data_IF_958888218530
#
_entry.id   IF_958888218530
#
_cell.length_a   1.000
_cell.length_b   1.000
_cell.length_c   1.000
_cell.angle_alpha   90.00
_cell.angle_beta   90.00
_cell.angle_gamma   90.00
#
_symmetry.space_group_name_H-M   'P 1'
#
loop_
_entity.id
_entity.type
_entity.pdbx_description
1 polymer ?
#
# COMPACT_ATOMS: atom_id res chain seq x y z
N UNK A 1 -0.78 -5.75 -15.19
CA UNK A 1 -0.63 -7.31 -16.55
C UNK A 1 -1.93 -6.33 -17.76
N UNK A 2 -1.97 -6.47 -18.41
CA UNK A 2 -3.07 -5.99 -19.46
C UNK A 2 -4.09 -6.49 -19.38
N UNK A 3 -4.39 -7.66 -18.42
CA UNK A 3 -5.81 -8.56 -17.73
C UNK A 3 -6.57 -8.04 -16.57
N UNK A 4 -7.90 -6.96 -16.57
CA UNK A 4 -8.39 -7.02 -15.15
C UNK A 4 -7.96 -8.20 -14.36
N UNK A 5 -8.01 -9.67 -15.01
CA UNK A 5 -8.58 -10.34 -13.94
C UNK A 5 -7.12 -10.75 -13.89
N UNK A 6 -5.87 -11.05 -14.11
CA UNK A 6 -4.69 -10.96 -13.86
C UNK A 6 -4.58 -10.41 -12.71
N UNK A 7 -4.45 -9.02 -12.94
CA UNK A 7 -4.39 -8.13 -11.28
C UNK A 7 -5.13 -8.67 -10.24
N UNK A 8 -6.12 -9.12 -10.36
CA UNK A 8 -7.04 -9.73 -9.16
C UNK A 8 -6.39 -11.09 -8.89
N UNK A 9 -5.98 -11.92 -9.84
CA UNK A 9 -5.16 -13.30 -9.43
C UNK A 9 -4.06 -12.97 -8.44
N UNK A 10 -3.61 -12.27 -8.94
CA UNK A 10 -1.87 -11.70 -8.17
C UNK A 10 -2.45 -11.07 -6.96
N UNK A 11 -3.34 -9.85 -6.69
CA UNK A 11 -3.70 -9.21 -5.65
C UNK A 11 -3.99 -10.66 -4.20
N UNK A 12 -5.19 -11.33 -4.76
CA UNK A 12 -5.56 -12.74 -4.16
C UNK A 12 -4.34 -13.32 -3.36
N UNK A 13 -3.22 -14.10 -4.78
CA UNK A 13 -2.09 -14.56 -4.26
C UNK A 13 -0.92 -13.40 -2.96
N UNK A 14 -0.98 -12.47 -3.51
CA UNK A 14 -0.18 -11.41 -2.57
C UNK A 14 -0.82 -11.52 -0.87
N UNK A 15 -2.22 -11.51 -0.91
CA UNK A 15 -2.97 -11.54 0.21
C UNK A 15 -2.29 -12.84 1.26
N UNK A 16 -2.84 -13.99 0.40
CA UNK A 16 -2.84 -15.12 0.87
C UNK A 16 -1.29 -15.16 1.07
N UNK A 17 -0.28 -14.84 0.74
CA UNK A 17 1.23 -14.52 1.07
C UNK A 17 1.65 -14.11 2.49
N UNK A 18 0.86 -12.39 2.57
CA UNK A 18 0.97 -11.69 3.50
C UNK A 18 0.01 -12.76 4.61
N UNK A 19 -1.14 -13.13 4.98
CA UNK A 19 -1.69 -14.03 5.40
C UNK A 19 -0.67 -14.99 5.97
N UNK A 20 0.21 -15.75 5.29
CA UNK A 20 0.75 -16.90 5.52
C UNK A 20 2.12 -16.41 6.15
N UNK A 21 2.21 -15.41 5.72
CA UNK A 21 3.97 -14.92 6.81
C UNK A 21 3.34 -14.48 7.99
N UNK A 22 2.12 -14.06 8.18
CA UNK A 22 1.80 -13.65 9.30
C UNK A 22 1.58 -14.11 10.07
N UNK A 23 0.68 -15.52 9.92
CA UNK A 23 0.58 -16.70 11.04
C UNK A 23 1.79 -17.79 11.12
N UNK A 24 2.65 -17.73 9.78
CA UNK A 24 3.72 -18.28 10.24
C UNK A 24 4.62 -17.87 11.19
N UNK A 25 4.80 -16.42 11.61
CA UNK A 25 5.55 -16.03 12.29
C UNK A 25 4.85 -16.03 13.87
N UNK A 26 3.59 -15.92 13.38
CA UNK A 26 2.94 -15.83 14.79
C UNK A 26 2.95 -17.27 15.77
N UNK A 27 2.97 -18.12 14.85
CA UNK A 27 3.06 -20.16 15.51
C UNK A 27 4.14 -20.17 15.88
N UNK A 28 5.65 -19.60 15.16
CA UNK A 28 6.41 -20.02 15.58
C UNK A 28 7.55 -19.06 16.74
N UNK A 29 6.45 -18.30 16.70
CA UNK A 29 6.69 -17.11 18.00
C UNK A 29 8.12 -15.88 17.43
N UNK A 30 8.07 -15.39 16.50
CA UNK A 30 8.99 -14.66 15.93
C UNK A 30 7.83 -13.16 16.10
N UNK A 31 9.07 -12.53 16.52
CA UNK A 31 8.48 -10.76 16.93
C UNK A 31 8.55 -9.88 15.60
N UNK A 32 9.19 -10.74 13.93
CA UNK A 32 9.32 -9.92 12.84
C UNK A 32 8.33 -9.60 12.29
N UNK A 33 6.82 -9.26 12.30
CA UNK A 33 5.38 -9.19 12.09
C UNK A 33 5.49 -8.37 10.53
N UNK A 34 6.40 -7.25 10.62
CA UNK A 34 6.18 -6.32 9.79
C UNK A 34 6.78 -6.89 8.62
N UNK A 35 7.25 -7.68 8.24
CA UNK A 35 7.45 -8.47 6.40
C UNK A 35 5.98 -8.56 6.26
N UNK A 36 4.88 -9.04 6.65
CA UNK A 36 3.58 -9.23 6.31
C UNK A 36 3.07 -8.52 5.66
N UNK A 37 3.88 -6.55 6.16
CA UNK A 37 2.65 -5.74 5.55
C UNK A 37 3.07 -5.19 3.95
N UNK A 38 4.71 -5.84 3.90
CA UNK A 38 4.66 -5.20 1.99
C UNK A 38 4.21 -5.93 1.36
N UNK A 39 3.64 -7.68 1.57
CA UNK A 39 2.91 -7.87 0.37
C UNK A 39 1.56 -8.18 0.77
N UNK A 40 1.14 -7.40 1.95
CA UNK A 40 -0.25 -6.65 1.95
C UNK A 40 0.06 -4.93 1.50
N UNK A 41 0.42 -4.44 0.89
CA UNK A 41 -0.13 -2.87 0.60
C UNK A 41 0.02 -3.83 -1.18
N UNK A 42 1.40 -4.82 -1.53
CA UNK A 42 0.93 -5.03 -2.91
C UNK A 42 -0.26 -5.88 -3.30
N UNK A 43 -1.04 -6.09 -2.37
CA UNK A 43 -2.21 -7.11 -2.63
C UNK A 43 -3.71 -5.49 -2.56
N UNK A 44 -3.33 -4.57 -2.12
CA UNK A 44 -3.81 -3.38 -2.22
C UNK A 44 -3.55 -2.36 -3.76
N UNK A 45 -2.26 -2.37 -3.89
CA UNK A 45 -1.52 -2.30 -5.03
C UNK A 45 -2.80 -2.72 -6.38
N UNK A 46 -2.66 -4.33 -6.58
CA UNK A 46 -3.09 -4.92 -7.47
C UNK A 46 -4.59 -5.16 -7.56
N UNK A 47 -4.93 -5.24 -6.77
CA UNK A 47 -6.76 -4.68 -6.24
C UNK A 47 -7.27 -3.17 -7.26
N UNK A 48 -6.47 -2.69 -6.66
CA UNK A 48 -6.81 -1.39 -7.07
C UNK A 48 -6.77 -1.34 -8.77
N UNK A 49 -5.47 -2.00 -9.29
CA UNK A 49 -5.15 -2.08 -10.53
C UNK A 49 -6.05 -3.26 -11.10
N UNK A 50 -6.83 -4.42 -10.68
CA UNK A 50 -7.96 -4.79 -11.21
C UNK A 50 -9.17 -4.28 -11.34
N UNK A 51 -9.58 -3.14 -9.85
CA UNK A 51 -10.67 -2.66 -9.73
C UNK A 51 -10.83 -1.07 -10.96
N UNK A 52 -9.81 -0.50 -11.49
CA UNK A 52 -9.89 0.63 -12.02
C UNK A 52 -9.08 0.21 -13.56
N UNK A 53 -9.21 -1.12 -13.61
CA UNK A 53 -8.48 -1.50 -15.30
C UNK A 53 -9.38 -0.91 -16.23
N UNK A 54 -10.74 -0.81 -16.41
CA UNK A 54 -11.28 -0.53 -17.53
C UNK A 54 -11.45 1.11 -17.51
N UNK A 55 -11.40 1.79 -16.14
CA UNK A 55 -12.08 3.32 -16.04
C UNK A 55 -9.98 4.03 -16.84
N UNK A 56 -9.23 3.53 -16.09
CA UNK A 56 -7.91 3.94 -16.57
C UNK A 56 -7.23 3.28 -18.07
N UNK A 57 -7.81 2.55 -18.46
CA UNK A 57 -7.25 2.06 -20.33
C UNK A 57 -7.48 3.46 -20.72
N UNK A 58 -8.55 4.07 -20.76
CA UNK A 58 -8.50 4.86 -21.71
C UNK A 58 -7.99 6.06 -21.66
N UNK A 59 -7.30 6.49 -20.72
CA UNK A 59 -6.36 7.46 -20.81
C UNK A 59 -6.78 9.02 -20.60
N UNK A 60 -7.85 9.09 -20.56
CA UNK A 60 -8.89 10.39 -20.54
C UNK A 60 -8.25 11.60 -19.27
N UNK A 61 -8.61 12.76 -19.63
CA UNK A 61 -8.56 14.15 -18.61
C UNK A 61 -8.64 13.62 -16.92
N UNK A 62 -9.99 12.78 -17.15
CA UNK A 62 -10.62 12.13 -15.47
C UNK A 62 -8.94 11.49 -15.04
N UNK A 63 -8.46 10.53 -15.78
CA UNK A 63 -7.38 9.97 -14.84
C UNK A 63 -6.23 10.77 -14.91
N UNK A 64 -5.82 11.86 -15.75
CA UNK A 64 -5.13 12.61 -15.18
C UNK A 64 -5.37 13.48 -13.91
N UNK A 65 -6.91 13.91 -13.87
CA UNK A 65 -7.00 14.76 -12.72
C UNK A 65 -7.18 13.57 -11.17
N UNK A 66 -7.61 12.58 -11.90
CA UNK A 66 -7.30 11.26 -10.32
C UNK A 66 -6.04 11.12 -9.57
N UNK A 67 -5.31 10.96 -10.91
CA UNK A 67 -3.92 11.45 -10.19
C UNK A 67 -2.91 12.28 -10.09
N UNK A 68 -3.86 13.80 -10.68
CA UNK A 68 -3.13 14.69 -9.70
C UNK A 68 -3.52 15.14 -8.44
N UNK A 69 -4.90 14.48 -8.10
CA UNK A 69 -4.98 14.96 -7.03
C UNK A 69 -4.62 13.67 -5.61
N UNK A 70 -4.06 12.27 -6.29
CA UNK A 70 -3.97 11.38 -5.58
C UNK A 70 -2.81 11.16 -5.27
N UNK A 71 -2.15 11.97 -6.00
CA UNK A 71 -0.61 12.47 -5.60
C UNK A 71 -0.71 13.71 -4.71
N UNK A 72 -0.99 14.53 -4.74
CA UNK A 72 -1.08 15.63 -3.93
C UNK A 72 -1.32 15.55 -2.42
N UNK A 73 -2.17 14.36 -2.68
CA UNK A 73 -2.94 14.13 -1.32
C UNK A 73 -1.88 13.43 -0.78
N UNK A 74 -1.26 12.14 -1.67
CA UNK A 74 -0.31 11.55 -0.94
C UNK A 74 0.56 12.24 -0.66
N UNK A 75 0.97 13.18 -0.80
CA UNK A 75 2.16 13.84 -0.50
C UNK A 75 2.16 14.62 1.12
N UNK A 76 1.31 15.15 1.29
CA UNK A 76 0.70 15.69 2.53
C UNK A 76 0.77 14.20 3.50
N UNK A 77 -0.06 13.01 3.44
CA UNK A 77 -0.01 12.11 4.28
C UNK A 77 1.34 11.19 4.39
N UNK A 78 2.15 11.41 3.46
CA UNK A 78 3.55 11.06 3.25
C UNK A 78 4.63 11.21 4.36
N UNK A 79 3.81 13.26 4.06
CA UNK A 79 4.68 13.86 5.35
C UNK A 79 4.35 13.67 6.67
N UNK A 80 3.06 13.92 6.63
CA UNK A 80 2.82 13.09 8.29
C UNK A 80 3.63 11.73 8.97
N UNK A 81 3.64 10.64 8.12
CA UNK A 81 4.53 9.48 8.07
C UNK A 81 5.52 9.92 8.55
N UNK A 82 6.25 10.54 7.92
CA UNK A 82 7.60 11.08 8.12
C UNK A 82 7.77 12.03 9.86
N UNK A 83 7.04 12.21 10.01
CA UNK A 83 6.98 13.24 10.79
C UNK A 83 6.50 12.30 12.30
N UNK A 84 5.65 11.69 12.22
CA UNK A 84 5.55 10.28 13.30
C UNK A 84 6.57 9.76 13.70
N UNK A 85 6.88 8.99 12.48
CA UNK A 85 8.07 8.22 12.56
C UNK A 85 9.00 8.62 13.63
N UNK A 86 9.60 10.15 13.19
CA UNK A 86 10.52 10.75 13.49
C UNK A 86 10.28 11.42 15.30
N UNK A 87 9.02 11.49 15.15
CA UNK A 87 8.92 11.49 16.75
C UNK A 87 8.99 9.91 17.68
N UNK A 88 8.85 9.03 16.95
CA UNK A 88 8.63 7.85 17.05
C UNK A 88 10.37 7.64 17.61
N UNK A 89 11.23 8.01 16.69
CA UNK A 89 12.30 7.85 17.00
C UNK A 89 13.50 8.48 18.02
N UNK A 90 12.86 9.60 18.67
CA UNK A 90 13.19 9.99 19.69
C UNK A 90 12.94 9.28 20.96
N UNK A 91 13.48 7.94 21.10
CA UNK A 91 13.61 7.00 22.21
C UNK A 91 12.16 6.96 23.20
N UNK A 92 11.17 7.03 22.26
CA UNK A 92 9.38 6.33 22.10
C UNK A 92 9.41 4.97 22.41
N UNK A 93 9.89 4.52 20.99
CA UNK A 93 10.15 2.76 20.64
C UNK A 93 11.27 2.93 20.29
N UNK A 94 12.08 1.27 20.51
CA UNK A 94 13.12 1.10 20.20
C UNK A 94 13.33 0.23 18.53
N UNK A 95 12.60 0.83 17.72
CA UNK A 95 12.11 0.54 16.21
C UNK A 95 13.88 0.09 15.68
N UNK A 96 14.32 -0.55 14.81
CA UNK A 96 15.22 -1.23 14.01
C UNK A 96 15.09 -0.33 12.76
N UNK A 97 16.01 0.32 12.21
CA UNK A 97 15.96 1.06 10.70
C UNK A 97 15.11 0.14 9.74
N UNK A 98 15.78 -0.86 9.70
CA UNK A 98 14.97 -1.87 8.75
C UNK A 98 13.28 -2.23 9.02
N UNK A 99 12.78 -2.34 10.23
CA UNK A 99 11.27 -2.19 10.43
C UNK A 99 10.86 -0.99 9.89
N UNK A 100 11.22 0.26 10.42
CA UNK A 100 10.62 1.53 10.00
C UNK A 100 10.92 1.96 8.31
N UNK A 101 11.83 1.13 7.75
CA UNK A 101 12.00 1.39 6.02
C UNK A 101 10.45 0.54 5.80
N UNK A 102 10.92 -0.68 5.96
CA UNK A 102 9.58 -1.93 6.16
C UNK A 102 7.86 -1.26 6.16
N UNK A 103 7.59 -0.63 6.87
CA UNK A 103 6.38 -0.05 7.55
C UNK A 103 6.06 1.09 6.47
N UNK A 104 6.71 2.46 6.27
CA UNK A 104 7.20 3.24 5.75
C UNK A 104 6.53 3.15 4.18
N UNK A 105 7.69 2.03 3.65
CA UNK A 105 6.73 1.83 2.24
C UNK A 105 5.83 1.17 2.27
N UNK A 106 5.46 0.16 2.91
CA UNK A 106 4.03 -0.39 3.05
C UNK A 106 3.19 0.40 3.08
N UNK A 107 2.66 1.25 4.27
CA UNK A 107 2.13 2.38 4.34
C UNK A 107 2.23 3.63 3.23
N UNK A 108 3.40 3.57 2.14
CA UNK A 108 3.44 5.28 0.92
C UNK A 108 2.46 4.21 0.37
N UNK A 109 3.21 2.61 0.17
CA UNK A 109 2.38 1.77 -1.17
C UNK A 109 0.84 1.73 -0.84
N UNK A 110 0.38 1.39 -0.08
CA UNK A 110 -0.70 1.59 0.38
C UNK A 110 -2.33 2.50 0.23
N UNK A 111 -1.46 4.00 0.80
CA UNK A 111 -1.91 4.91 1.00
C UNK A 111 -2.22 5.55 -0.40
N UNK A 112 -1.15 5.35 -1.23
CA UNK A 112 -1.05 6.06 -2.84
C UNK A 112 -2.54 5.35 -3.76
N UNK A 113 -2.17 4.01 -3.60
CA UNK A 113 -3.15 3.13 -3.81
C UNK A 113 -5.25 2.99 -3.45
N UNK A 114 -4.80 3.22 -1.98
CA UNK A 114 -6.51 4.05 -1.50
C UNK A 114 -7.05 5.54 -2.06
N UNK A 115 -5.94 5.82 -2.17
CA UNK A 115 -6.30 7.78 -2.63
C UNK A 115 -6.64 7.35 -4.17
N UNK A 116 -6.63 6.75 -5.20
CA UNK A 116 -6.68 6.13 -6.61
C UNK A 116 -8.09 5.75 -6.16
N UNK A 117 -8.78 4.41 -5.73
CA UNK A 117 -9.77 4.32 -4.98
C UNK A 117 -10.98 5.26 -4.88
N UNK A 118 -10.95 6.51 -3.95
CA UNK A 118 -11.25 7.45 -3.10
C UNK A 118 -11.48 8.44 -4.41
N UNK A 119 -10.26 8.92 -4.98
CA UNK A 119 -10.80 10.01 -6.07
C UNK A 119 -11.66 9.20 -7.12
N UNK A 120 -11.25 8.37 -7.58
CA UNK A 120 -12.02 7.41 -9.18
C UNK A 120 -13.72 7.23 -8.86
N UNK A 121 -13.96 7.25 -7.06
CA UNK A 121 -15.31 7.21 -7.03
C UNK A 121 -16.00 8.56 -7.16
N UNK A 122 -15.02 9.80 -6.70
CA UNK A 122 -15.23 11.49 -6.38
C UNK A 122 -15.52 11.85 -7.71
N UNK A 123 -14.68 11.62 -8.96
CA UNK A 123 -14.47 12.09 -10.55
C UNK A 123 -14.45 11.07 -11.40
#
# INVERSE_FOLDING_TARGET
>A
MNSRLGNFTISFLMLILSLYIFFSLWVNGKSEFEMAFLPFSLFIMFFRLGYLYPQFKKNDERYKLIQQKAMFYNYFISMGYLFIFFILGNNIINLSAQTVIVILGALIIATVNILFMIFSKIY
#
